data_IF_257415989230
#
_entry.id   IF_257415989230
#
_cell.length_a   1.000
_cell.length_b   1.000
_cell.length_c   1.000
_cell.angle_alpha   90.00
_cell.angle_beta   90.00
_cell.angle_gamma   90.00
#
_symmetry.space_group_name_H-M   'P 1'
#
loop_
_entity.id
_entity.type
_entity.pdbx_description
1 polymer ?
#
# COMPACT_ATOMS: atom_id res chain seq x y z
N UNK A 1 -55.13 32.48 3.26
CA UNK A 1 -53.93 32.96 2.30
C UNK A 1 -52.72 33.72 3.05
N UNK A 2 -52.05 32.84 3.37
CA UNK A 2 -50.79 33.15 4.40
C UNK A 2 -49.66 33.18 3.43
N UNK A 3 -48.73 33.76 3.16
CA UNK A 3 -47.18 33.85 2.71
C UNK A 3 -45.87 33.18 3.19
N UNK A 4 -45.40 32.16 3.02
CA UNK A 4 -44.35 31.92 3.67
C UNK A 4 -43.24 31.92 3.09
N UNK A 5 -41.97 32.84 3.45
CA UNK A 5 -41.04 33.15 2.90
C UNK A 5 -40.17 31.85 2.41
N UNK A 6 -39.45 32.11 1.74
CA UNK A 6 -38.44 30.66 1.06
C UNK A 6 -37.26 30.95 1.43
N UNK A 7 -37.15 29.64 2.46
CA UNK A 7 -35.50 29.70 3.20
C UNK A 7 -34.87 29.47 1.61
N UNK A 8 -33.36 29.92 1.29
CA UNK A 8 -32.61 29.58 0.10
C UNK A 8 -31.77 28.57 0.37
N UNK A 9 -31.10 27.23 -0.57
CA UNK A 9 -30.51 26.53 -0.09
C UNK A 9 -28.97 27.04 0.36
N UNK A 10 -28.26 26.63 1.10
CA UNK A 10 -26.92 26.33 1.37
C UNK A 10 -26.08 25.66 0.20
N UNK A 11 -25.71 26.16 -0.50
CA UNK A 11 -24.82 25.70 -1.28
C UNK A 11 -23.43 25.49 -0.54
N UNK A 12 -23.23 23.83 -0.37
CA UNK A 12 -21.83 23.60 0.50
C UNK A 12 -20.73 23.23 -1.02
N UNK A 13 -20.22 24.39 -1.51
CA UNK A 13 -19.19 24.38 -2.82
C UNK A 13 -18.20 23.19 -1.65
N UNK A 14 -17.99 22.32 -2.04
CA UNK A 14 -16.67 21.08 -1.68
C UNK A 14 -16.33 20.95 -3.01
N UNK A 15 -15.53 21.93 -3.95
CA UNK A 15 -15.04 21.68 -4.90
C UNK A 15 -13.33 20.82 -4.40
N UNK A 16 -13.70 19.40 -4.97
CA UNK A 16 -12.49 18.53 -4.73
C UNK A 16 -11.16 18.76 -5.89
N UNK A 17 -10.39 19.14 -5.79
CA UNK A 17 -9.11 18.87 -5.91
C UNK A 17 -8.89 17.19 -5.94
N UNK A 18 -7.96 16.85 -6.61
CA UNK A 18 -7.72 15.33 -7.03
C UNK A 18 -8.69 14.70 -8.02
N UNK A 19 -8.91 14.91 -9.39
CA UNK A 19 -9.31 13.73 -10.34
C UNK A 19 -7.72 13.97 -10.99
N UNK A 20 -6.72 14.37 -11.18
CA UNK A 20 -5.73 14.17 -11.82
C UNK A 20 -4.62 13.11 -11.46
N UNK A 21 -4.51 12.92 -10.32
CA UNK A 21 -3.59 12.39 -8.91
C UNK A 21 -3.36 10.73 -9.41
N UNK A 22 -4.99 10.46 -9.68
CA UNK A 22 -5.31 9.19 -9.55
C UNK A 22 -4.87 8.46 -11.23
N UNK A 23 -4.99 9.53 -12.07
CA UNK A 23 -4.69 8.89 -13.76
C UNK A 23 -2.76 8.79 -13.86
N UNK A 24 -2.50 9.59 -12.78
CA UNK A 24 -0.45 9.73 -12.92
C UNK A 24 -0.01 8.83 -12.31
N UNK A 25 -0.69 7.99 -11.06
CA UNK A 25 -0.26 6.97 -10.43
C UNK A 25 -0.65 5.60 -10.89
N UNK A 26 -1.09 5.10 -11.48
CA UNK A 26 -1.41 4.18 -12.68
C UNK A 26 -0.52 4.09 -13.96
N UNK A 27 -0.33 5.43 -14.27
CA UNK A 27 0.56 5.67 -15.37
C UNK A 27 2.14 5.52 -15.38
N UNK A 28 2.64 5.97 -14.18
CA UNK A 28 3.89 6.14 -13.56
C UNK A 28 4.34 4.57 -13.13
N UNK A 29 3.57 4.09 -12.41
CA UNK A 29 3.19 2.42 -12.28
C UNK A 29 4.03 1.41 -13.34
N UNK A 30 3.72 1.86 -14.97
CA UNK A 30 3.93 1.03 -15.82
C UNK A 30 4.85 1.98 -16.15
N UNK A 31 5.34 3.35 -16.00
CA UNK A 31 6.57 4.09 -16.26
C UNK A 31 7.62 3.95 -15.78
N UNK A 32 7.81 3.57 -14.36
CA UNK A 32 8.52 3.20 -13.73
C UNK A 32 9.49 1.59 -14.17
N UNK A 33 8.54 0.93 -14.45
CA UNK A 33 9.11 -0.33 -14.73
C UNK A 33 10.00 -0.50 -15.75
N UNK A 34 10.48 0.88 -16.87
CA UNK A 34 11.39 1.40 -17.55
C UNK A 34 12.50 1.53 -17.06
N UNK A 35 13.94 0.61 -17.26
CA UNK A 35 14.69 0.73 -17.15
C UNK A 35 15.75 1.57 -18.63
N UNK A 36 15.79 2.74 -18.24
CA UNK A 36 16.55 3.49 -19.29
C UNK A 36 18.22 3.80 -18.90
N UNK A 37 18.46 2.24 -19.76
CA UNK A 37 20.29 2.23 -19.28
C UNK A 37 20.21 1.54 -20.62
N UNK A 38 21.20 2.29 -21.77
CA UNK A 38 21.23 2.11 -23.28
C UNK A 38 22.94 2.09 -22.80
N UNK A 39 23.54 0.85 -22.65
CA UNK A 39 25.04 0.47 -22.76
C UNK A 39 25.15 -0.48 -23.33
N UNK A 40 25.40 -1.27 -24.30
CA UNK A 40 25.87 -2.09 -24.70
C UNK A 40 27.28 -2.66 -24.19
N UNK A 41 27.04 -4.27 -22.97
CA UNK A 41 28.35 -4.97 -23.08
C UNK A 41 27.80 -6.50 -23.19
N UNK A 42 28.77 -6.99 -24.09
CA UNK A 42 29.43 -7.87 -24.35
C UNK A 42 29.25 -8.87 -23.63
N UNK A 43 28.66 -10.04 -23.17
CA UNK A 43 28.78 -10.95 -22.01
C UNK A 43 30.07 -12.32 -22.38
N UNK A 44 31.35 -12.18 -21.90
CA UNK A 44 32.32 -13.33 -22.22
C UNK A 44 31.81 -14.43 -20.74
N UNK A 45 31.88 -15.85 -21.48
CA UNK A 45 31.13 -17.04 -21.04
C UNK A 45 32.15 -17.32 -19.88
N UNK A 46 31.42 -18.11 -19.08
CA UNK A 46 31.81 -18.78 -17.76
C UNK A 46 30.81 -19.91 -17.48
N UNK A 47 31.46 -20.94 -18.20
CA UNK A 47 30.52 -22.54 -17.69
C UNK A 47 30.48 -23.31 -16.13
N UNK A 48 29.71 -23.15 -15.95
CA UNK A 48 29.72 -24.22 -14.36
C UNK A 48 28.38 -25.03 -14.85
N UNK A 49 28.01 -26.01 -14.93
CA UNK A 49 27.29 -27.74 -14.99
C UNK A 49 26.58 -28.12 -13.19
N UNK A 50 26.11 -28.78 -13.15
CA UNK A 50 24.92 -28.62 -12.70
C UNK A 50 25.25 -29.90 -11.46
N UNK A 51 24.86 -29.77 -9.64
CA UNK A 51 25.19 -30.80 -9.14
C UNK A 51 23.74 -30.52 -8.31
N UNK A 52 23.01 -32.02 -8.63
CA UNK A 52 21.56 -32.24 -7.97
C UNK A 52 21.97 -32.86 -6.42
N UNK A 53 21.29 -31.59 -5.38
CA UNK A 53 21.06 -32.88 -4.00
C UNK A 53 19.82 -32.61 -3.92
N UNK A 54 18.61 -33.89 -3.64
CA UNK A 54 17.49 -33.97 -3.58
C UNK A 54 17.07 -33.13 -1.74
N UNK A 55 15.86 -33.17 -1.04
CA UNK A 55 14.86 -33.05 -0.27
C UNK A 55 15.37 -32.06 0.90
N UNK A 56 14.02 -31.09 1.17
CA UNK A 56 13.27 -31.40 2.14
C UNK A 56 11.75 -30.21 2.00
N UNK A 57 10.71 -30.79 1.66
CA UNK A 57 9.16 -30.27 2.05
C UNK A 57 9.58 -29.81 3.77
N UNK A 58 8.89 -28.56 4.15
CA UNK A 58 8.38 -28.17 5.52
C UNK A 58 7.21 -27.32 4.60
N UNK A 59 6.29 -27.14 5.54
CA UNK A 59 4.84 -26.23 5.63
C UNK A 59 5.37 -25.24 6.04
N UNK A 60 4.73 -23.93 5.92
CA UNK A 60 5.21 -22.80 6.47
C UNK A 60 4.50 -22.71 7.91
N UNK A 61 3.64 -21.29 8.42
CA UNK A 61 3.88 -19.96 7.58
C UNK A 61 4.74 -18.70 8.44
N UNK A 62 5.41 -18.01 7.79
CA UNK A 62 5.66 -16.45 7.96
C UNK A 62 7.26 -16.10 7.28
N UNK A 63 5.88 -15.55 5.68
CA UNK A 63 6.99 -15.03 4.81
C UNK A 63 7.06 -13.48 5.40
N UNK A 64 7.43 -13.36 6.42
CA UNK A 64 8.56 -11.78 7.13
C UNK A 64 8.98 -11.80 5.35
N UNK A 65 9.40 -10.95 4.59
CA UNK A 65 9.90 -10.49 3.54
C UNK A 65 10.71 -9.83 4.16
N UNK A 66 12.13 -10.35 3.99
CA UNK A 66 13.53 -9.63 4.66
C UNK A 66 13.15 -8.07 4.75
N UNK A 67 13.37 -7.62 5.89
CA UNK A 67 13.63 -5.95 5.69
C UNK A 67 14.54 -5.72 4.38
N UNK A 68 14.31 -5.19 3.15
CA UNK A 68 14.68 -3.99 2.29
C UNK A 68 16.20 -3.45 2.96
N UNK A 69 17.62 -3.57 3.98
CA UNK A 69 17.85 -3.13 4.25
C UNK A 69 18.35 -1.36 3.48
N UNK A 70 17.78 -0.44 4.17
CA UNK A 70 18.69 0.94 3.80
C UNK A 70 20.24 1.21 3.26
N UNK A 71 20.23 1.39 1.42
CA UNK A 71 21.46 1.04 0.83
C UNK A 71 22.15 2.18 1.58
N UNK A 72 23.57 1.04 1.98
CA UNK A 72 24.60 1.99 2.42
C UNK A 72 25.82 2.98 1.35
N UNK A 73 25.29 4.00 1.14
CA UNK A 73 25.55 4.72 0.12
C UNK A 73 26.27 6.07 0.69
N UNK A 74 26.88 6.30 1.74
CA UNK A 74 27.98 7.08 2.33
C UNK A 74 29.36 6.09 2.05
N UNK A 75 30.60 7.18 1.67
CA UNK A 75 31.71 6.01 1.29
C UNK A 75 32.15 6.03 2.95
N UNK A 76 33.04 5.67 2.48
CA UNK A 76 33.78 4.88 3.91
C UNK A 76 34.50 5.83 4.67
N UNK A 77 34.42 7.09 4.47
CA UNK A 77 35.15 8.47 5.02
C UNK A 77 33.74 9.28 5.22
N UNK A 78 32.86 9.03 4.79
CA UNK A 78 31.65 9.59 5.28
C UNK A 78 30.73 9.34 6.03
N UNK A 79 31.14 10.41 7.38
CA UNK A 79 30.13 9.77 8.51
C UNK A 79 28.86 10.44 8.31
N UNK A 80 28.35 11.17 8.00
CA UNK A 80 27.08 11.99 7.77
C UNK A 80 26.80 12.57 6.36
N UNK A 81 25.43 13.15 5.87
CA UNK A 81 25.10 13.57 4.63
C UNK A 81 25.94 15.38 4.69
N UNK A 82 26.84 16.06 3.94
CA UNK A 82 26.38 17.33 4.19
C UNK A 82 26.54 18.10 2.91
N UNK A 83 25.75 19.45 3.08
CA UNK A 83 25.40 20.61 2.08
C UNK A 83 26.86 21.18 1.26
N UNK A 84 27.20 21.06 0.29
CA UNK A 84 28.14 21.91 0.11
C UNK A 84 28.08 23.87 0.37
N UNK A 85 28.77 24.32 1.27
CA UNK A 85 28.15 25.53 1.70
C UNK A 85 27.97 26.65 0.59
N UNK A 86 28.77 26.44 -0.68
CA UNK A 86 28.13 27.18 -2.22
C UNK A 86 27.40 26.65 -2.95
N UNK A 87 26.59 25.60 -2.33
CA UNK A 87 25.49 25.60 -3.10
C UNK A 87 24.37 26.20 -2.88
N UNK A 88 23.71 27.16 -4.18
CA UNK A 88 23.16 28.21 -4.26
C UNK A 88 21.33 27.27 -4.67
N UNK A 89 21.39 26.10 -4.32
CA UNK A 89 19.91 26.10 -4.28
C UNK A 89 19.20 25.53 -3.10
N UNK A 90 20.20 25.55 -2.09
CA UNK A 90 20.02 25.71 -0.76
C UNK A 90 20.13 27.34 -0.20
N UNK A 91 19.08 27.52 0.37
CA UNK A 91 18.49 28.52 1.53
C UNK A 91 19.30 28.47 2.72
N UNK A 92 20.56 28.54 3.19
CA UNK A 92 21.67 28.26 4.40
C UNK A 92 20.92 29.47 5.39
N UNK A 93 20.80 29.10 6.54
CA UNK A 93 20.56 29.85 7.97
C UNK A 93 21.63 29.57 9.19
N UNK A 94 21.90 30.52 9.70
CA UNK A 94 22.07 30.62 11.37
C UNK A 94 20.97 30.43 12.31
N UNK A 95 20.85 28.72 12.53
CA UNK A 95 19.44 28.58 13.30
C UNK A 95 20.24 26.64 13.75
N UNK A 96 18.96 26.65 14.73
CA UNK A 96 18.85 25.16 15.21
C UNK A 96 18.31 23.88 13.79
N UNK A 97 18.49 22.87 14.21
CA UNK A 97 18.27 21.80 12.96
C UNK A 97 16.71 21.71 13.58
N UNK A 98 15.54 21.63 13.01
CA UNK A 98 13.97 21.71 13.86
C UNK A 98 13.63 20.53 13.58
N UNK A 99 14.30 19.48 13.00
CA UNK A 99 14.49 17.92 12.40
C UNK A 99 15.53 16.88 13.24
N UNK A 100 16.30 17.91 14.23
CA UNK A 100 16.86 17.00 14.84
C UNK A 100 16.28 16.70 16.40
N UNK A 101 15.45 15.97 16.60
CA UNK A 101 14.64 15.72 17.90
C UNK A 101 15.60 14.76 18.96
N UNK A 102 16.78 14.23 18.60
CA UNK A 102 17.64 13.75 19.06
C UNK A 102 18.89 14.39 20.07
N UNK A 103 18.84 15.65 19.64
CA UNK A 103 20.17 16.48 19.51
C UNK A 103 21.48 15.70 19.27
N UNK A 104 21.14 15.32 17.96
CA UNK A 104 22.65 14.22 17.77
C UNK A 104 24.07 15.70 17.26
N UNK A 105 23.13 16.82 16.87
CA UNK A 105 24.15 17.79 16.45
C UNK A 105 24.71 17.78 15.44
N UNK A 106 24.40 17.54 14.23
CA UNK A 106 24.97 17.13 13.07
C UNK A 106 25.41 18.25 12.71
N UNK A 107 26.68 18.40 11.52
CA UNK A 107 27.61 19.23 11.21
C UNK A 107 27.53 20.15 10.63
N UNK A 108 26.27 19.16 9.51
CA UNK A 108 26.26 20.50 8.45
C UNK A 108 25.25 21.07 8.41
N UNK A 109 25.32 22.41 7.10
CA UNK A 109 24.64 23.75 7.50
C UNK A 109 23.27 23.21 7.33
N UNK A 110 22.57 24.22 8.18
CA UNK A 110 21.33 24.02 8.32
C UNK A 110 20.47 24.72 7.03
N UNK A 111 19.58 24.01 6.12
CA UNK A 111 18.92 25.05 5.36
C UNK A 111 17.37 24.33 6.01
N UNK A 112 16.62 26.00 4.51
CA UNK A 112 14.98 26.25 5.06
C UNK A 112 14.76 25.26 3.96
N UNK A 113 13.34 24.32 4.93
CA UNK A 113 12.47 24.08 4.18
C UNK A 113 11.47 25.03 3.63
N UNK A 114 10.38 24.25 2.45
CA UNK A 114 9.63 25.17 1.82
C UNK A 114 8.24 25.76 2.78
N UNK A 115 8.13 24.77 3.86
CA UNK A 115 7.49 25.21 5.50
C UNK A 115 7.94 26.09 6.03
N UNK A 116 9.15 26.81 5.92
CA UNK A 116 9.95 27.41 7.09
C UNK A 116 10.87 27.14 8.10
N UNK A 117 10.72 25.53 7.80
CA UNK A 117 11.31 25.19 8.97
C UNK A 117 12.95 24.60 8.39
N UNK A 118 13.80 24.40 9.38
CA UNK A 118 15.15 24.55 9.13
C UNK A 118 15.78 22.54 9.41
N UNK A 119 16.77 22.27 8.42
CA UNK A 119 16.93 21.14 8.51
C UNK A 119 18.67 20.85 8.14
N UNK A 120 19.34 20.05 8.81
CA UNK A 120 20.06 19.09 7.82
C UNK A 120 19.67 17.69 7.27
N UNK A 121 20.51 17.32 6.37
CA UNK A 121 20.32 16.13 5.54
C UNK A 121 20.28 15.14 6.17
N UNK A 122 20.88 15.19 7.09
CA UNK A 122 20.57 13.63 7.62
C UNK A 122 19.78 13.75 8.85
N UNK A 123 19.13 14.63 9.58
CA UNK A 123 18.24 14.69 10.54
C UNK A 123 16.80 14.51 9.66
N UNK A 124 16.75 15.19 8.77
CA UNK A 124 15.85 15.40 7.55
C UNK A 124 15.14 14.14 7.02
N UNK A 125 16.71 13.34 6.11
CA UNK A 125 16.25 11.48 5.99
C UNK A 125 15.40 10.66 7.34
N UNK A 126 16.62 10.81 8.38
CA UNK A 126 16.40 9.86 9.72
C UNK A 126 14.59 10.44 10.11
N UNK A 127 14.15 11.62 9.86
CA UNK A 127 12.61 12.31 10.03
C UNK A 127 12.03 11.17 9.11
N UNK A 128 12.41 11.27 7.62
CA UNK A 128 11.55 10.65 6.68
C UNK A 128 11.44 9.49 6.87
N UNK A 129 12.76 8.48 7.52
CA UNK A 129 12.65 6.98 7.37
C UNK A 129 11.14 6.81 8.66
N UNK A 130 11.56 7.25 9.85
CA UNK A 130 10.40 7.30 10.93
C UNK A 130 8.94 7.04 10.49
N UNK A 131 9.04 7.89 9.86
CA UNK A 131 7.58 8.37 9.35
C UNK A 131 6.79 7.34 8.57
N UNK A 132 8.24 6.33 7.25
CA UNK A 132 7.76 5.50 7.02
C UNK A 132 7.70 4.26 7.98
N UNK A 133 8.44 4.00 8.52
CA UNK A 133 7.86 3.13 9.66
C UNK A 133 7.10 2.59 10.30
N UNK A 134 6.47 4.14 10.54
CA UNK A 134 5.24 4.53 11.38
C UNK A 134 4.23 4.28 10.17
N UNK A 135 4.55 4.14 8.56
CA UNK A 135 3.54 4.14 7.81
C UNK A 135 2.76 4.93 7.28
N UNK A 136 3.43 6.11 7.77
CA UNK A 136 2.82 7.06 6.73
C UNK A 136 3.40 7.20 5.24
N UNK A 137 2.78 7.58 4.41
CA UNK A 137 2.50 7.69 2.90
C UNK A 137 2.97 9.02 2.28
N UNK A 138 3.15 10.34 3.17
CA UNK A 138 3.30 11.70 3.04
C UNK A 138 4.62 11.88 4.07
N UNK A 139 5.37 12.99 3.78
CA UNK A 139 6.24 13.54 4.44
C UNK A 139 5.95 14.86 5.06
N UNK A 140 5.68 14.79 6.38
CA UNK A 140 4.55 16.30 6.86
C UNK A 140 6.35 16.65 7.84
N UNK A 141 6.61 18.36 8.28
CA UNK A 141 6.81 18.93 8.83
C UNK A 141 6.65 18.39 10.94
N UNK A 142 7.61 17.89 11.28
CA UNK A 142 7.09 17.70 12.73
C UNK A 142 7.35 18.74 13.92
N UNK A 143 6.64 19.75 13.28
CA UNK A 143 6.42 20.76 13.79
C UNK A 143 5.04 21.82 13.58
N UNK A 144 4.69 21.80 12.00
CA UNK A 144 3.61 22.12 11.56
C UNK A 144 3.33 21.61 10.43
N UNK A 145 2.67 20.42 10.47
CA UNK A 145 2.08 19.10 9.42
C UNK A 145 2.46 19.75 8.12
N UNK A 146 3.02 20.74 7.68
CA UNK A 146 3.52 20.92 6.37
C UNK A 146 3.46 19.74 5.94
N UNK A 147 2.77 19.52 4.78
CA UNK A 147 3.66 18.36 3.63
C UNK A 147 4.48 18.94 2.78
N UNK A 148 5.58 17.81 2.01
CA UNK A 148 7.00 18.38 1.64
C UNK A 148 6.59 17.37 0.54
N UNK A 149 6.88 17.60 -0.43
CA UNK A 149 6.77 17.12 -1.92
C UNK A 149 8.15 16.20 -2.03
N UNK A 150 8.40 15.02 -2.31
CA UNK A 150 9.08 13.77 -2.51
C UNK A 150 10.77 14.60 -2.85
N UNK A 151 10.33 15.28 -4.16
CA UNK A 151 11.33 16.20 -4.76
C UNK A 151 11.93 17.26 -4.08
N UNK A 152 11.42 17.53 -3.22
CA UNK A 152 11.72 18.61 -1.64
C UNK A 152 12.72 18.08 -1.33
N UNK A 153 12.36 16.47 -0.74
CA UNK A 153 12.63 16.20 0.20
C UNK A 153 14.54 15.20 -0.80
N UNK A 154 14.06 14.99 -1.72
CA UNK A 154 15.18 13.99 -2.19
C UNK A 154 16.52 15.45 -2.25
N UNK A 155 16.14 16.81 -2.54
CA UNK A 155 17.03 17.59 -2.64
C UNK A 155 17.51 17.63 -1.82
N UNK A 156 16.71 18.22 -0.43
CA UNK A 156 17.47 18.53 1.10
C UNK A 156 17.91 17.29 1.90
N UNK A 157 17.48 16.29 1.64
CA UNK A 157 18.36 15.26 2.32
C UNK A 157 19.54 14.61 1.49
N UNK A 158 19.60 15.00 0.34
CA UNK A 158 20.67 14.75 -0.60
C UNK A 158 20.75 13.02 -1.15
N UNK A 159 19.54 12.73 -1.48
CA UNK A 159 19.65 11.60 -1.49
C UNK A 159 20.35 10.93 -3.23
N UNK A 160 20.64 10.13 -2.99
CA UNK A 160 21.40 9.50 -4.02
C UNK A 160 20.36 8.32 -5.01
N UNK A 161 20.35 8.45 -6.40
CA UNK A 161 19.93 7.65 -6.96
C UNK A 161 19.32 6.23 -6.72
N UNK A 162 19.95 5.57 -5.80
CA UNK A 162 20.05 4.11 -5.00
C UNK A 162 18.87 3.96 -3.26
N UNK A 163 18.93 5.41 -2.81
CA UNK A 163 18.50 5.36 -1.88
C UNK A 163 16.63 6.34 -2.21
N UNK A 164 16.69 7.63 -3.28
CA UNK A 164 15.16 7.88 -3.93
C UNK A 164 14.28 6.07 -4.65
N UNK A 165 15.38 5.35 -5.45
CA UNK A 165 14.48 4.37 -5.92
C UNK A 165 14.44 3.53 -4.59
N UNK A 166 15.02 3.49 -3.35
CA UNK A 166 14.36 2.53 -1.94
C UNK A 166 13.12 3.18 -1.70
N UNK A 167 13.06 4.31 -1.47
CA UNK A 167 12.00 5.31 -0.61
C UNK A 167 10.98 4.99 -1.41
N UNK A 168 10.71 5.29 -2.69
CA UNK A 168 9.70 4.89 -3.99
C UNK A 168 8.99 3.89 -3.78
N UNK A 169 9.95 2.54 -3.77
CA UNK A 169 9.69 1.16 -3.71
C UNK A 169 9.24 1.13 -2.15
N UNK A 170 9.57 1.44 -1.70
CA UNK A 170 8.53 1.41 -0.62
C UNK A 170 7.63 2.31 -0.11
N UNK A 171 7.30 3.16 -0.81
CA UNK A 171 5.97 3.49 -0.88
C UNK A 171 4.84 3.11 -1.56
N UNK A 172 5.41 2.52 -2.29
CA UNK A 172 4.78 2.23 -3.88
C UNK A 172 4.34 0.72 -3.32
N UNK A 173 5.41 0.22 -2.91
CA UNK A 173 4.98 -1.18 -2.09
C UNK A 173 3.71 -1.70 -1.06
N UNK A 174 3.99 -0.45 -0.05
CA UNK A 174 3.11 -0.35 0.79
C UNK A 174 1.32 0.14 0.08
N UNK A 175 1.55 1.24 -0.81
CA UNK A 175 0.20 1.27 -1.55
C UNK A 175 -0.16 0.16 -2.08
N UNK A 176 0.41 -0.36 -2.58
CA UNK A 176 0.15 -1.57 -3.96
C UNK A 176 -0.59 -2.74 -2.70
N UNK A 177 0.54 -3.07 -1.77
CA UNK A 177 -0.54 -3.81 -0.85
C UNK A 177 -1.85 -3.56 0.43
N UNK A 178 -1.83 -2.42 0.69
CA UNK A 178 -2.54 -1.60 1.42
C UNK A 178 -3.90 -1.50 0.36
N UNK A 179 -3.56 -0.65 -0.78
CA UNK A 179 -4.78 -0.06 -1.50
C UNK A 179 -5.12 -0.90 -2.54
N UNK A 180 -3.78 -1.51 -3.41
CA UNK A 180 -4.16 -2.17 -5.16
C UNK A 180 -4.28 -3.96 -5.01
N UNK A 181 -4.66 -4.50 -3.55
CA UNK A 181 -4.94 -5.65 -3.65
C UNK A 181 -3.18 -6.45 -4.49
N UNK A 182 -1.75 -6.02 -4.22
CA UNK A 182 -1.21 -6.19 -4.93
C UNK A 182 -0.51 -7.40 -5.00
N UNK A 183 -0.03 -8.15 -6.00
CA UNK A 183 0.76 -9.68 -5.76
C UNK A 183 1.99 -9.82 -6.32
N UNK A 184 2.87 -10.43 -5.68
CA UNK A 184 4.36 -10.83 -6.43
C UNK A 184 3.86 -11.96 -7.60
N UNK A 185 4.64 -11.81 -8.82
CA UNK A 185 4.70 -12.11 -9.74
C UNK A 185 5.52 -13.79 -9.55
N UNK A 186 4.82 -14.76 -9.92
CA UNK A 186 5.33 -15.77 -9.66
C UNK A 186 6.54 -16.24 -10.38
N UNK A 187 7.03 -15.52 -11.21
CA UNK A 187 8.28 -15.41 -11.93
C UNK A 187 9.84 -14.80 -11.39
N UNK A 188 9.29 -13.43 -11.19
CA UNK A 188 10.35 -12.69 -10.87
C UNK A 188 10.12 -11.88 -9.96
N UNK A 189 8.65 -12.22 -8.93
CA UNK A 189 8.86 -11.69 -7.66
C UNK A 189 8.21 -10.12 -7.83
N UNK A 190 8.67 -9.36 -8.76
CA UNK A 190 7.96 -8.20 -8.67
C UNK A 190 6.51 -7.95 -8.43
N UNK A 191 6.12 -6.96 -7.89
CA UNK A 191 4.55 -6.35 -7.77
C UNK A 191 4.06 -6.65 -8.94
N UNK A 192 2.66 -7.54 -8.67
CA UNK A 192 2.16 -6.65 -10.35
C UNK A 192 0.69 -6.33 -9.48
N UNK A 193 -0.15 -5.11 -9.97
CA UNK A 193 -1.72 -5.22 -9.85
C UNK A 193 -2.48 -5.24 -11.16
N UNK A 194 -3.77 -5.87 -10.48
CA UNK A 194 -4.84 -6.27 -11.52
C UNK A 194 -5.35 -4.93 -12.08
N UNK A 195 -5.55 -4.82 -13.51
CA UNK A 195 -6.80 -3.54 -13.43
C UNK A 195 -8.32 -3.75 -13.44
N UNK A 196 -8.73 -5.14 -13.96
CA UNK A 196 -9.74 -5.44 -13.81
C UNK A 196 -9.75 -6.82 -12.71
N UNK A 197 -10.57 -6.25 -11.97
CA UNK A 197 -10.83 -7.10 -10.76
C UNK A 197 -11.75 -8.58 -10.99
N UNK A 198 -12.23 -8.93 -12.25
CA UNK A 198 -12.99 -10.12 -12.88
C UNK A 198 -12.26 -10.72 -13.73
N UNK A 199 -10.77 -10.28 -14.09
CA UNK A 199 -10.07 -11.09 -15.26
C UNK A 199 -8.85 -11.62 -13.86
N UNK A 200 -8.97 -12.69 -13.85
CA UNK A 200 -7.94 -13.74 -13.41
C UNK A 200 -6.62 -13.81 -13.92
N UNK A 201 -6.50 -13.50 -14.94
CA UNK A 201 -5.48 -13.68 -16.27
C UNK A 201 -4.38 -12.37 -15.73
N UNK A 202 -3.70 -12.12 -15.77
CA UNK A 202 -2.29 -11.27 -15.17
C UNK A 202 -1.34 -11.08 -15.71
N UNK A 203 -1.03 -9.86 -16.33
CA UNK A 203 0.44 -10.07 -17.25
C UNK A 203 1.25 -9.55 -16.31
N UNK A 204 2.54 -10.14 -16.33
CA UNK A 204 3.88 -9.46 -15.91
C UNK A 204 4.80 -8.69 -16.67
N UNK A 205 4.86 -7.24 -16.65
CA UNK A 205 5.83 -6.66 -17.82
C UNK A 205 6.55 -7.06 -17.49
N UNK A 206 7.54 -7.04 -16.38
CA UNK A 206 9.05 -7.55 -16.12
C UNK A 206 9.19 -9.05 -16.70
N UNK A 207 8.68 -10.19 -16.47
CA UNK A 207 9.07 -11.05 -16.79
C UNK A 207 8.77 -11.18 -18.50
N UNK A 208 8.14 -10.19 -19.15
CA UNK A 208 7.24 -10.92 -20.64
C UNK A 208 8.35 -9.67 -21.32
N UNK A 209 9.06 -8.69 -20.75
CA UNK A 209 10.31 -8.33 -21.59
C UNK A 209 11.31 -8.57 -21.42
N UNK A 210 11.83 -9.44 -20.33
CA UNK A 210 12.85 -10.09 -19.86
C UNK A 210 12.87 -11.21 -21.12
N UNK A 211 11.86 -12.01 -20.89
CA UNK A 211 11.83 -13.60 -21.66
C UNK A 211 11.45 -13.46 -23.15
N UNK A 212 10.74 -12.04 -23.79
CA UNK A 212 10.68 -11.89 -25.21
C UNK A 212 9.32 -12.02 -25.89
N UNK A 213 8.21 -12.76 -24.17
CA UNK A 213 7.00 -13.26 -24.67
C UNK A 213 6.41 -13.30 -23.47
N UNK A 214 4.98 -12.96 -24.09
CA UNK A 214 3.97 -12.54 -22.84
C UNK A 214 4.08 -13.91 -21.35
N UNK A 215 4.06 -13.10 -20.33
CA UNK A 215 4.27 -13.79 -19.13
C UNK A 215 3.03 -13.88 -18.28
N UNK A 216 2.04 -15.17 -18.66
CA UNK A 216 0.70 -14.70 -17.38
C UNK A 216 0.77 -15.91 -16.46
N UNK A 217 -0.09 -14.98 -15.66
CA UNK A 217 -0.55 -16.08 -14.45
C UNK A 217 -2.00 -15.48 -13.95
N UNK A 218 -2.68 -16.61 -13.02
CA UNK A 218 -4.07 -16.35 -12.46
C UNK A 218 -3.24 -15.54 -11.09
N UNK A 219 -4.33 -14.59 -10.95
CA UNK A 219 -4.38 -14.00 -9.79
C UNK A 219 -4.53 -14.62 -8.64
N UNK A 220 -5.50 -15.67 -8.70
CA UNK A 220 -5.98 -16.84 -7.52
C UNK A 220 -5.14 -17.50 -7.25
N UNK A 221 -4.36 -18.36 -7.38
CA UNK A 221 -3.50 -19.43 -7.43
C UNK A 221 -2.32 -19.05 -7.82
N UNK A 222 -1.79 -17.93 -8.34
CA UNK A 222 -0.12 -17.36 -8.96
C UNK A 222 0.42 -18.59 -9.71
N UNK A 223 -0.50 -19.52 -10.12
CA UNK A 223 0.34 -20.39 -11.13
C UNK A 223 0.41 -19.84 -12.18
N UNK A 224 1.22 -20.14 -13.58
CA UNK A 224 1.57 -20.11 -14.78
C UNK A 224 -0.04 -20.10 -15.59
N UNK A 225 -0.25 -19.14 -16.21
CA UNK A 225 -1.56 -19.11 -17.25
C UNK A 225 -1.32 -20.31 -18.00
N UNK A 226 -2.20 -21.30 -18.31
CA UNK A 226 -1.95 -22.60 -19.14
C UNK A 226 -3.35 -23.01 -19.51
N UNK A 227 -3.58 -23.08 -20.72
CA UNK A 227 -4.53 -23.33 -21.67
C UNK A 227 -5.42 -21.77 -21.99
N UNK A 228 -6.10 -21.79 -23.28
CA UNK A 228 -7.17 -20.93 -23.69
C UNK A 228 -8.20 -21.59 -22.75
N UNK A 229 -8.59 -20.23 -21.73
CA UNK A 229 -9.70 -19.72 -20.87
C UNK A 229 -10.68 -19.61 -21.91
N UNK A 230 -12.04 -20.03 -22.05
CA UNK A 230 -13.44 -19.65 -22.48
C UNK A 230 -13.57 -18.36 -22.27
N UNK A 231 -13.23 -18.11 -20.77
CA UNK A 231 -13.71 -16.66 -19.81
C UNK A 231 -12.44 -16.21 -19.33
N UNK A 232 -11.87 -14.78 -19.34
CA UNK A 232 -10.56 -14.56 -18.59
C UNK A 232 -11.00 -14.63 -17.08
N UNK A 233 -12.46 -15.19 -16.09
CA UNK A 233 -12.65 -15.06 -14.93
C UNK A 233 -12.45 -16.32 -14.62
N UNK A 234 -12.04 -16.95 -15.89
CA UNK A 234 -12.28 -18.55 -14.81
C UNK A 234 -10.66 -19.37 -15.00
N UNK A 235 -10.06 -20.15 -14.21
CA UNK A 235 -9.02 -20.34 -14.00
C UNK A 235 -9.05 -21.56 -14.31
N UNK A 236 -8.30 -22.34 -14.80
CA UNK A 236 -8.13 -23.93 -15.52
C UNK A 236 -7.49 -24.45 -14.61
N UNK A 237 -6.58 -23.97 -13.58
CA UNK A 237 -6.19 -24.87 -12.90
C UNK A 237 -6.94 -25.72 -11.87
N UNK A 238 -7.06 -27.28 -11.91
CA UNK A 238 -7.92 -28.09 -10.74
C UNK A 238 -7.82 -27.41 -9.57
N UNK A 239 -6.65 -26.72 -9.00
CA UNK A 239 -7.06 -26.98 -7.61
C UNK A 239 -6.69 -24.86 -7.32
N UNK A 240 -7.07 -24.32 -8.56
CA UNK A 240 -7.96 -22.97 -8.25
C UNK A 240 -8.93 -22.85 -7.96
N UNK A 241 -8.50 -22.22 -6.50
CA UNK A 241 -9.82 -21.73 -5.59
C UNK A 241 -9.61 -20.46 -5.31
N UNK A 242 -10.96 -19.72 -5.62
CA UNK A 242 -10.92 -18.36 -4.89
C UNK A 242 -10.84 -18.15 -2.91
N UNK A 243 -9.64 -17.90 -2.73
CA UNK A 243 -8.75 -17.99 -1.28
C UNK A 243 -9.71 -17.38 -0.45
N UNK A 244 -10.22 -16.16 -0.69
CA UNK A 244 -10.93 -15.13 0.04
C UNK A 244 -12.64 -15.89 0.03
N UNK A 245 -13.11 -15.90 -0.90
CA UNK A 245 -15.02 -16.80 -0.66
C UNK A 245 -14.14 -17.99 0.04
N UNK A 246 -13.74 -19.09 -0.11
CA UNK A 246 -12.98 -20.09 0.75
C UNK A 246 -13.20 -19.85 2.37
N UNK A 247 -12.87 -18.80 2.92
CA UNK A 247 -12.72 -18.22 3.96
C UNK A 247 -13.70 -17.95 4.51
N UNK A 248 -14.76 -16.57 3.53
CA UNK A 248 -15.94 -16.39 4.12
C UNK A 248 -16.99 -18.06 3.96
N UNK A 249 -16.76 -18.77 3.15
CA UNK A 249 -17.62 -19.89 3.82
C UNK A 249 -17.10 -21.06 5.12
N UNK A 250 -16.05 -21.14 4.90
CA UNK A 250 -15.79 -22.03 5.92
C UNK A 250 -15.15 -21.63 7.68
N UNK A 251 -14.77 -20.29 7.49
CA UNK A 251 -14.92 -19.52 9.04
C UNK A 251 -15.91 -19.99 9.91
N UNK A 252 -14.97 -19.95 10.94
CA UNK A 252 -15.69 -20.68 12.26
C UNK A 252 -16.52 -19.17 12.53
N UNK A 253 -17.83 -19.51 13.55
CA UNK A 253 -18.53 -17.96 14.07
C UNK A 253 -18.04 -17.86 15.26
N UNK A 254 -17.85 -16.41 15.81
CA UNK A 254 -17.97 -15.85 16.75
C UNK A 254 -18.96 -15.61 17.64
N UNK A 255 -18.56 -15.52 18.96
CA UNK A 255 -19.46 -15.09 20.11
C UNK A 255 -18.67 -13.46 20.86
N UNK A 256 -19.73 -12.38 20.69
CA UNK A 256 -19.74 -11.29 21.08
C UNK A 256 -19.66 -11.74 22.77
N UNK A 257 -18.45 -10.43 23.12
CA UNK A 257 -18.29 -10.48 25.09
C UNK A 257 -19.34 -9.87 24.99
N UNK A 258 -19.82 -8.86 24.14
CA UNK A 258 -20.47 -7.14 25.19
C UNK A 258 -21.77 -7.29 24.33
N UNK A 259 -22.25 -8.07 23.45
CA UNK A 259 -23.38 -8.16 22.62
C UNK A 259 -23.86 -9.00 23.01
N UNK A 260 -25.17 -9.69 23.26
CA UNK A 260 -25.81 -10.71 23.52
C UNK A 260 -26.39 -10.64 22.79
N UNK A 261 -27.07 -11.91 22.25
CA UNK A 261 -28.11 -12.52 20.98
C UNK A 261 -27.68 -12.37 20.14
N UNK A 262 -26.56 -12.37 19.68
CA UNK A 262 -25.92 -13.00 18.49
C UNK A 262 -25.14 -14.08 18.50
N UNK A 263 -26.29 -15.16 17.84
CA UNK A 263 -25.59 -16.68 17.16
C UNK A 263 -25.39 -16.82 16.01
N UNK A 264 -24.54 -17.37 15.21
CA UNK A 264 -24.36 -17.49 13.77
C UNK A 264 -23.35 -16.56 13.34
N UNK A 265 -22.94 -15.88 13.77
CA UNK A 265 -22.36 -14.66 12.86
C UNK A 265 -20.79 -15.56 12.80
N UNK A 266 -20.53 -15.19 11.41
CA UNK A 266 -18.88 -15.39 10.87
C UNK A 266 -17.88 -14.61 11.60
N UNK A 267 -16.58 -15.44 11.57
CA UNK A 267 -15.88 -14.85 12.02
C UNK A 267 -15.14 -13.97 11.29
N UNK A 268 -15.30 -13.72 9.47
CA UNK A 268 -14.81 -13.46 9.16
C UNK A 268 -15.78 -12.97 7.90
N UNK A 269 -15.78 -11.63 7.80
CA UNK A 269 -16.50 -10.62 6.62
C UNK A 269 -15.85 -9.60 6.01
N UNK A 270 -15.92 -9.82 4.59
CA UNK A 270 -15.72 -8.56 3.79
C UNK A 270 -16.23 -7.62 4.01
N UNK A 271 -16.06 -6.67 3.49
CA UNK A 271 -16.45 -5.17 4.11
C UNK A 271 -17.38 -4.67 3.03
N UNK A 272 -18.57 -4.19 3.23
CA UNK A 272 -19.86 -3.90 2.36
C UNK A 272 -19.08 -3.61 1.15
N UNK A 273 -18.22 -1.90 1.73
CA UNK A 273 -17.82 -0.95 0.85
C UNK A 273 -16.99 -1.62 -0.43
N UNK A 274 -15.79 -2.27 0.05
CA UNK A 274 -14.77 -2.41 -0.42
C UNK A 274 -14.23 -3.66 -0.82
N UNK A 275 -15.02 -4.68 -0.08
CA UNK A 275 -14.89 -6.18 -0.29
C UNK A 275 -13.76 -6.48 0.52
N UNK A 276 -12.63 -6.03 1.76
CA UNK A 276 -11.63 -5.96 2.18
C UNK A 276 -12.05 -7.23 3.51
N UNK A 277 -11.13 -8.16 3.73
CA UNK A 277 -11.76 -9.32 4.75
C UNK A 277 -11.07 -8.63 6.02
N UNK A 278 -12.00 -8.85 6.72
CA UNK A 278 -12.23 -8.23 8.45
C UNK A 278 -12.51 -9.73 9.19
N UNK A 279 -11.43 -9.55 10.44
CA UNK A 279 -12.00 -10.49 11.54
C UNK A 279 -12.00 -9.38 12.56
N UNK A 280 -13.32 -9.83 13.21
CA UNK A 280 -13.55 -9.19 14.60
C UNK A 280 -12.90 -9.57 15.83
N UNK A 281 -12.44 -8.91 16.65
CA UNK A 281 -12.08 -9.28 17.62
C UNK A 281 -12.58 -9.87 19.06
N UNK A 282 -13.91 -9.31 18.57
CA UNK A 282 -15.04 -10.73 19.91
C UNK A 282 -14.94 -9.25 21.09
N UNK A 283 -14.03 -8.61 20.96
CA UNK A 283 -14.35 -6.97 22.21
C UNK A 283 -15.02 -5.89 21.71
N UNK A 284 -15.71 -5.16 22.57
CA UNK A 284 -16.36 -3.95 22.26
C UNK A 284 -17.68 -4.09 21.43
N UNK A 285 -18.24 -3.22 20.80
CA UNK A 285 -19.55 -3.23 19.79
C UNK A 285 -19.37 -4.02 18.66
N UNK A 286 -20.38 -4.18 18.03
CA UNK A 286 -20.41 -4.83 17.05
C UNK A 286 -20.23 -4.27 15.52
N UNK A 287 -19.76 -2.71 15.99
CA UNK A 287 -19.12 -2.15 14.87
C UNK A 287 -17.64 -2.55 14.32
N UNK A 288 -17.47 -1.89 13.11
CA UNK A 288 -15.77 -2.02 12.75
C UNK A 288 -15.61 -0.72 11.55
N UNK A 289 -14.84 -0.20 11.58
CA UNK A 289 -14.08 0.67 10.87
C UNK A 289 -12.86 -0.45 10.03
N UNK A 290 -13.60 -0.53 8.25
CA UNK A 290 -12.61 -0.87 7.34
C UNK A 290 -11.06 -0.16 7.89
N UNK A 291 -9.73 -0.80 7.87
CA UNK A 291 -9.06 0.02 7.88
C UNK A 291 -8.57 0.00 6.38
N UNK A 292 -8.82 -0.64 5.32
CA UNK A 292 -8.62 0.05 4.11
C UNK A 292 -9.63 1.48 3.26
N UNK A 293 -11.08 1.03 3.58
CA UNK A 293 -11.88 2.49 2.66
C UNK A 293 -12.02 3.06 4.32
N UNK A 294 -11.65 3.04 5.28
CA UNK A 294 -11.79 3.76 6.46
C UNK A 294 -13.52 3.82 6.24
N UNK A 295 -14.93 3.78 6.31
CA UNK A 295 -16.26 3.38 6.31
C UNK A 295 -16.45 2.03 7.36
N UNK A 296 -17.03 2.89 8.50
CA UNK A 296 -17.44 2.15 9.73
C UNK A 296 -18.94 1.50 8.98
N UNK A 297 -18.87 0.05 9.78
CA UNK A 297 -20.18 -1.00 9.23
C UNK A 297 -20.29 -1.91 10.08
N UNK A 298 -21.21 -2.52 10.64
CA UNK A 298 -21.57 -3.48 11.70
C UNK A 298 -21.15 -4.85 11.09
N UNK A 299 -20.61 -5.16 11.53
CA UNK A 299 -20.43 -6.49 11.70
C UNK A 299 -21.46 -7.53 11.50
N UNK A 300 -22.38 -7.37 12.27
CA UNK A 300 -23.34 -8.44 12.38
C UNK A 300 -24.29 -8.44 10.98
N UNK A 301 -24.37 -7.20 10.81
CA UNK A 301 -26.12 -7.00 9.49
C UNK A 301 -25.03 -6.85 8.13
N UNK A 302 -23.71 -6.24 8.47
CA UNK A 302 -23.07 -5.49 7.33
C UNK A 302 -23.81 -4.37 6.53
N UNK A 303 -24.77 -3.72 7.34
CA UNK A 303 -25.16 -2.59 7.10
C UNK A 303 -24.12 -1.19 7.55
N UNK A 304 -24.24 -0.30 6.72
CA UNK A 304 -23.25 1.04 7.23
C UNK A 304 -23.64 1.50 8.77
N UNK A 305 -23.20 2.31 9.38
CA UNK A 305 -23.47 2.48 10.75
C UNK A 305 -24.20 3.79 10.81
N UNK A 306 -24.62 4.28 9.81
CA UNK A 306 -25.58 5.41 9.73
C UNK A 306 -27.02 4.48 9.84
N UNK A 307 -27.19 3.79 9.16
CA UNK A 307 -28.07 2.46 8.75
C UNK A 307 -28.96 1.62 10.05
N UNK A 308 -27.32 1.26 10.73
CA UNK A 308 -27.85 0.34 12.04
C UNK A 308 -27.27 0.90 12.94
N UNK A 309 -28.03 1.96 13.89
CA UNK A 309 -27.53 3.05 14.51
C UNK A 309 -27.13 2.25 16.04
N UNK A 310 -27.37 1.18 16.73
CA UNK A 310 -27.37 0.37 17.36
C UNK A 310 -26.26 -0.24 18.20
N UNK A 311 -25.26 0.45 19.08
CA UNK A 311 -24.16 -0.23 18.93
C UNK A 311 -23.69 -1.94 19.62
N UNK A 312 -24.70 -1.80 20.60
CA UNK A 312 -24.42 -2.96 21.94
C UNK A 312 -25.66 -3.95 21.93
N UNK A 313 -26.51 -3.17 21.09
CA UNK A 313 -27.70 -4.06 21.09
C UNK A 313 -27.48 -5.20 19.61
N UNK A 314 -28.69 -6.78 19.69
CA UNK A 314 -28.60 -7.22 18.66
C UNK A 314 -29.51 -6.43 17.32
N UNK A 315 -28.91 -7.02 16.07
CA UNK A 315 -29.50 -6.22 15.02
C UNK A 315 -30.96 -6.63 14.49
N UNK A 316 -31.91 -5.59 14.44
CA UNK A 316 -33.25 -5.96 14.12
C UNK A 316 -33.34 -7.09 13.13
N UNK A 317 -32.75 -6.88 12.25
CA UNK A 317 -32.70 -7.92 10.53
C UNK A 317 -32.19 -9.53 11.37
N UNK A 318 -31.49 -9.32 12.51
CA UNK A 318 -30.70 -10.27 12.51
C UNK A 318 -28.95 -10.73 12.07
N UNK A 319 -28.56 -11.76 12.15
CA UNK A 319 -27.13 -12.16 11.27
C UNK A 319 -27.22 -11.52 10.07
N UNK A 320 -26.61 -11.26 9.46
CA UNK A 320 -26.69 -11.22 7.84
C UNK A 320 -25.78 -12.31 7.40
N UNK A 321 -26.37 -13.30 5.75
CA UNK A 321 -26.01 -14.37 5.77
C UNK A 321 -24.10 -14.57 5.38
N UNK A 322 -23.59 -15.62 5.47
CA UNK A 322 -22.14 -15.44 4.63
C UNK A 322 -22.02 -15.30 3.06
N UNK A 323 -20.83 -14.42 3.00
CA UNK A 323 -21.24 -13.53 1.76
C UNK A 323 -20.59 -14.66 0.77
N UNK A 324 -21.28 -14.81 -0.40
CA UNK A 324 -20.69 -15.54 -1.77
C UNK A 324 -19.92 -14.98 -2.53
N UNK A 325 -20.01 -13.61 -2.60
CA UNK A 325 -19.21 -12.96 -3.16
C UNK A 325 -18.47 -11.81 -2.88
N UNK A 326 -17.83 -11.17 -2.90
CA UNK A 326 -16.88 -9.61 -2.43
C UNK A 326 -17.31 -8.68 -3.41
N UNK A 327 -17.78 -7.33 -2.71
CA UNK A 327 -18.07 -5.91 -3.29
C UNK A 327 -16.56 -5.33 -4.06
N UNK A 328 -16.09 -5.45 -5.17
CA UNK A 328 -15.53 -4.32 -6.03
C UNK A 328 -15.71 -2.92 -5.45
N UNK A 329 -14.58 -2.70 -5.00
CA UNK A 329 -14.53 -1.31 -4.50
C UNK A 329 -14.45 -0.28 -5.59
N UNK A 330 -15.67 0.27 -5.83
CA UNK A 330 -15.91 1.67 -6.43
C UNK A 330 -15.26 2.90 -6.19
N UNK A 331 -13.72 3.36 -6.59
CA UNK A 331 -13.75 4.32 -5.90
C UNK A 331 -14.11 5.82 -7.02
N UNK A 332 -14.62 6.47 -6.33
CA UNK A 332 -14.61 7.76 -7.14
C UNK A 332 -13.37 8.86 -7.11
#
# INVERSE_FOLDING_TARGET
>A
METIPRRRPLETETESSYPAAHRGYALIANAALRPRVRTTFTPSKVNVEPSNSSDNLKTGPNDYSEPENWPNTLTAEQEERCYDPNDTRFTFVDGEDQMDFELNDYKSLRAKMSCGHTVTPTSLINWCLWQLDEGKMQFVCGLCDAVWSFEEVCKMALLTPAETTYIERRMFNRVAKDHLDAKKCPGCKSLVVREDQNNLRVFCTVCTRNKGRAYEFCWQCLKKWTGPSEHDDHCANPECANQPLEILRKCPEITFKDVKMVTGCPSVRACPTCGFLIEHSTIKCKNIVCTRCKVEFCFVCLKLSAVCGSFFIACIDGVAPRQTSIPEWKRK
#
